data_IF_522421126472
#
_entry.id   IF_522421126472
#
_cell.length_a   1.000
_cell.length_b   1.000
_cell.length_c   1.000
_cell.angle_alpha   90.00
_cell.angle_beta   90.00
_cell.angle_gamma   90.00
#
_symmetry.space_group_name_H-M   'P 1'
#
loop_
_entity.id
_entity.type
_entity.pdbx_description
1 polymer ?
#
# COMPACT_ATOMS: atom_id res chain seq x y z
N UNK A 1 0.49 -17.73 14.31
CA UNK A 1 -0.02 -18.67 13.78
C UNK A 1 1.32 -18.75 12.45
N UNK A 2 1.34 -17.59 11.66
CA UNK A 2 2.35 -17.36 10.59
C UNK A 2 3.45 -17.41 11.33
N UNK A 3 4.11 -16.85 12.28
CA UNK A 3 5.53 -17.02 12.38
C UNK A 3 5.64 -18.42 13.25
N UNK A 4 4.86 -19.33 13.29
CA UNK A 4 5.04 -20.80 13.85
C UNK A 4 5.65 -21.63 12.39
N UNK A 5 4.96 -21.04 11.65
CA UNK A 5 4.92 -21.99 10.17
C UNK A 5 6.27 -21.66 9.87
N UNK A 6 6.91 -19.67 9.85
CA UNK A 6 8.43 -19.42 9.30
C UNK A 6 9.13 -20.12 9.75
N UNK A 7 9.08 -20.23 11.52
CA UNK A 7 10.27 -20.76 12.35
C UNK A 7 10.19 -21.94 12.32
N UNK A 8 8.94 -22.88 11.55
CA UNK A 8 9.40 -24.47 11.42
C UNK A 8 10.15 -24.32 9.92
N UNK A 9 10.00 -23.61 9.38
CA UNK A 9 10.28 -23.96 7.74
C UNK A 9 11.47 -23.14 7.42
N UNK A 10 12.00 -22.36 8.18
CA UNK A 10 13.38 -21.90 8.25
C UNK A 10 14.65 -22.71 8.19
N UNK A 11 14.87 -23.59 9.07
CA UNK A 11 15.81 -24.57 8.86
C UNK A 11 15.95 -25.17 7.80
N UNK A 12 14.76 -25.63 7.27
CA UNK A 12 14.43 -27.22 6.56
C UNK A 12 13.95 -26.09 5.04
N UNK A 13 14.14 -25.13 4.66
CA UNK A 13 14.59 -24.27 3.70
C UNK A 13 16.38 -24.43 2.54
N UNK A 14 16.13 -24.92 1.35
CA UNK A 14 17.33 -24.45 0.99
C UNK A 14 17.92 -23.60 0.57
N UNK A 15 19.39 -23.98 0.83
CA UNK A 15 20.39 -22.54 1.08
C UNK A 15 20.21 -21.96 2.61
N UNK A 16 19.73 -22.44 3.19
CA UNK A 16 19.66 -21.58 4.90
C UNK A 16 19.66 -22.34 5.91
N UNK A 17 20.28 -23.70 5.38
CA UNK A 17 20.61 -24.54 6.42
C UNK A 17 21.71 -24.26 7.32
N UNK A 18 22.92 -23.12 7.30
CA UNK A 18 23.61 -22.49 7.88
C UNK A 18 23.43 -21.73 8.73
N UNK A 19 22.52 -20.98 8.49
CA UNK A 19 21.74 -20.15 9.58
C UNK A 19 21.11 -20.61 10.89
N UNK A 20 20.60 -21.10 10.58
CA UNK A 20 20.52 -22.43 12.26
C UNK A 20 21.66 -22.96 12.91
N UNK A 21 22.65 -22.52 13.33
CA UNK A 21 23.31 -23.35 13.92
C UNK A 21 23.08 -24.66 14.82
N UNK A 22 22.06 -24.04 15.73
CA UNK A 22 21.15 -25.97 16.29
C UNK A 22 19.15 -25.58 16.55
N UNK A 23 18.68 -26.22 15.14
CA UNK A 23 17.20 -26.12 15.11
C UNK A 23 16.75 -26.70 16.60
N UNK A 24 16.88 -26.54 17.70
CA UNK A 24 16.43 -27.01 19.14
C UNK A 24 15.28 -25.95 19.55
N UNK A 25 14.00 -26.63 20.54
CA UNK A 25 12.75 -25.60 21.04
C UNK A 25 13.55 -24.54 21.13
N UNK A 26 14.53 -23.84 21.79
CA UNK A 26 14.86 -22.50 22.24
C UNK A 26 14.91 -21.51 20.70
N UNK A 27 15.38 -22.31 19.66
CA UNK A 27 15.25 -21.77 18.42
C UNK A 27 14.06 -20.93 18.14
N UNK A 28 13.06 -22.05 18.22
CA UNK A 28 11.73 -22.18 17.54
C UNK A 28 11.22 -21.01 18.43
N UNK A 29 11.27 -21.16 20.01
CA UNK A 29 10.61 -20.24 20.63
C UNK A 29 11.17 -18.25 20.76
N UNK A 30 12.63 -18.38 20.41
CA UNK A 30 13.17 -16.95 20.52
C UNK A 30 12.70 -16.62 18.98
N UNK A 31 12.83 -17.28 18.06
CA UNK A 31 12.12 -16.92 16.23
C UNK A 31 10.65 -16.41 16.63
N UNK A 32 9.82 -17.05 17.18
CA UNK A 32 8.43 -16.88 17.46
C UNK A 32 8.16 -15.88 18.53
N UNK A 33 8.67 -15.66 19.10
CA UNK A 33 8.72 -14.31 20.19
C UNK A 33 9.04 -13.32 19.45
N UNK A 34 10.18 -13.22 18.80
CA UNK A 34 11.20 -11.99 18.38
C UNK A 34 9.92 -11.72 17.17
N UNK A 35 9.59 -12.68 16.18
CA UNK A 35 8.55 -11.79 15.18
C UNK A 35 7.31 -11.62 15.53
N UNK A 36 6.43 -12.34 16.74
CA UNK A 36 5.64 -11.85 17.01
C UNK A 36 5.36 -10.37 18.08
N UNK A 37 6.76 -10.05 18.47
CA UNK A 37 7.11 -9.09 19.40
C UNK A 37 7.26 -7.69 18.33
N UNK A 38 7.91 -8.10 17.40
CA UNK A 38 8.07 -7.34 16.12
C UNK A 38 6.63 -6.68 15.15
N UNK A 39 6.00 -7.55 15.30
CA UNK A 39 5.06 -7.50 14.70
C UNK A 39 4.04 -6.29 15.54
N UNK A 40 3.86 -6.82 16.78
CA UNK A 40 2.86 -6.06 18.00
C UNK A 40 3.48 -4.73 18.22
N UNK A 41 4.99 -4.74 17.75
CA UNK A 41 5.46 -3.11 17.98
C UNK A 41 5.26 -2.21 16.49
N UNK A 42 5.23 -3.06 15.49
CA UNK A 42 4.60 -2.19 14.48
C UNK A 42 3.32 -2.01 14.58
N UNK A 43 2.28 -2.62 14.82
CA UNK A 43 0.68 -2.27 14.91
C UNK A 43 1.18 -1.26 15.76
N UNK A 44 1.57 -1.12 17.34
CA UNK A 44 1.56 -0.22 18.57
C UNK A 44 1.75 0.90 17.64
N UNK A 45 2.75 0.87 16.88
CA UNK A 45 3.50 2.41 16.29
C UNK A 45 2.69 2.78 15.56
N UNK A 46 2.33 1.99 14.28
CA UNK A 46 0.68 2.72 13.29
C UNK A 46 -0.26 2.97 14.19
N UNK A 47 -0.57 2.54 15.32
CA UNK A 47 -1.96 2.89 16.35
C UNK A 47 -1.54 4.37 16.59
N UNK A 48 -0.47 4.61 17.01
CA UNK A 48 0.14 5.89 17.63
C UNK A 48 0.64 7.39 16.36
N UNK A 49 0.36 6.79 15.15
CA UNK A 49 0.74 7.16 14.15
C UNK A 49 -0.42 8.09 13.82
N UNK A 50 -1.62 7.01 13.66
CA UNK A 50 -3.52 7.35 13.79
C UNK A 50 -3.39 8.20 14.41
N UNK A 51 -3.31 8.13 15.88
CA UNK A 51 -3.74 9.08 16.68
C UNK A 51 -3.16 10.40 16.61
N UNK A 52 -1.61 10.36 16.63
CA UNK A 52 -1.54 11.70 16.40
C UNK A 52 -1.21 12.17 15.21
N UNK A 53 -1.21 11.59 13.60
CA UNK A 53 -0.74 11.58 12.48
C UNK A 53 -1.76 11.69 11.83
N UNK A 54 -1.13 12.25 10.48
CA UNK A 54 -2.46 12.55 9.30
C UNK A 54 -2.51 11.29 8.72
N UNK A 55 -4.07 10.70 8.54
CA UNK A 55 -4.64 8.84 7.13
C UNK A 55 -4.25 8.15 8.60
N UNK A 56 -4.44 6.95 8.10
CA UNK A 56 -4.05 5.67 8.67
C UNK A 56 -2.55 5.62 8.67
N UNK A 57 -2.29 4.81 9.97
CA UNK A 57 -1.05 4.89 10.51
C UNK A 57 -0.53 3.34 10.06
N UNK A 58 -1.22 2.55 9.82
CA UNK A 58 -0.84 1.33 9.27
C UNK A 58 -0.46 1.44 7.58
N UNK A 59 -1.31 2.12 6.85
CA UNK A 59 -0.87 2.69 5.59
C UNK A 59 0.23 3.17 5.02
N UNK A 60 0.76 3.89 6.20
CA UNK A 60 2.01 4.75 6.07
C UNK A 60 2.88 4.09 6.26
N UNK A 61 3.04 2.74 7.33
CA UNK A 61 3.75 2.14 7.92
C UNK A 61 4.24 0.98 6.52
N UNK A 62 3.17 0.54 6.08
CA UNK A 62 3.35 0.08 4.24
C UNK A 62 4.10 0.41 3.90
N UNK A 63 3.47 1.78 3.64
CA UNK A 63 3.87 2.80 2.19
C UNK A 63 5.55 2.50 2.44
N UNK A 64 6.02 3.11 3.57
CA UNK A 64 7.44 3.67 4.07
C UNK A 64 8.14 2.24 3.65
N UNK A 65 7.69 0.99 4.03
CA UNK A 65 8.13 -0.09 3.53
C UNK A 65 8.67 -0.17 2.13
N UNK A 66 7.19 0.11 1.23
CA UNK A 66 7.37 -0.45 -0.36
C UNK A 66 8.65 0.84 -0.95
N UNK A 67 8.44 2.21 -0.33
CA UNK A 67 9.18 2.74 -0.39
C UNK A 67 10.43 3.00 0.32
N UNK A 68 10.83 1.85 0.58
CA UNK A 68 12.33 2.00 1.01
C UNK A 68 12.99 1.08 0.09
N UNK A 69 12.19 0.54 -0.52
CA UNK A 69 12.94 -0.65 -1.73
C UNK A 69 13.24 0.44 -2.73
N UNK A 70 12.11 1.27 -2.92
CA UNK A 70 12.49 2.07 -4.59
C UNK A 70 13.82 2.52 -5.09
N UNK A 71 14.70 3.35 -4.03
CA UNK A 71 15.71 4.17 -4.31
C UNK A 71 16.84 2.59 -4.58
N UNK A 72 16.92 1.68 -4.11
CA UNK A 72 18.43 0.65 -4.25
C UNK A 72 17.81 -0.16 -5.84
N UNK A 73 16.44 -0.17 -6.08
CA UNK A 73 15.71 -1.40 -7.20
C UNK A 73 16.02 -0.16 -8.56
N UNK A 74 16.36 1.34 -8.08
CA UNK A 74 16.34 2.14 -9.31
C UNK A 74 17.92 2.30 -9.98
N UNK A 75 18.83 2.33 -8.23
CA UNK A 75 19.67 2.47 -8.47
C UNK A 75 20.68 1.07 -9.05
N UNK A 76 20.63 -0.29 -8.96
CA UNK A 76 20.72 -1.29 -9.53
C UNK A 76 20.11 -1.53 -11.00
N UNK A 77 18.98 -1.24 -11.21
CA UNK A 77 18.62 -1.15 -12.58
C UNK A 77 19.63 0.10 -13.59
N UNK A 78 20.19 1.54 -13.03
CA UNK A 78 21.11 1.87 -13.62
C UNK A 78 22.30 1.81 -13.92
N UNK A 79 22.71 0.76 -12.88
CA UNK A 79 23.78 0.19 -12.92
C UNK A 79 24.12 -1.06 -13.97
N UNK A 80 22.82 -1.81 -14.28
CA UNK A 80 23.08 -2.86 -14.94
C UNK A 80 22.75 -2.38 -16.66
N UNK A 81 22.09 -1.16 -16.56
CA UNK A 81 22.05 -0.66 -18.23
C UNK A 81 23.35 0.17 -18.10
N UNK A 82 24.29 0.57 -17.61
CA UNK A 82 25.61 0.94 -17.58
C UNK A 82 26.41 -0.34 -17.99
N UNK A 83 26.58 -1.20 -17.17
CA UNK A 83 26.77 -2.61 -17.34
C UNK A 83 26.62 -3.26 -18.58
N UNK A 84 25.64 -2.83 -19.43
CA UNK A 84 25.50 -3.07 -21.15
C UNK A 84 24.63 -4.59 -20.67
N UNK A 85 24.48 -4.75 -19.47
CA UNK A 85 23.59 -6.52 -19.47
C UNK A 85 21.93 -5.68 -20.09
N UNK A 86 21.41 -4.90 -19.46
CA UNK A 86 20.02 -4.03 -19.86
C UNK A 86 20.23 -3.30 -21.41
N UNK A 87 19.16 -3.72 -22.37
CA UNK A 87 19.17 -2.84 -23.45
C UNK A 87 18.36 -1.75 -23.00
N UNK A 88 18.98 -0.47 -23.92
CA UNK A 88 18.27 0.83 -23.65
C UNK A 88 16.67 0.86 -23.90
N UNK A 89 16.01 0.11 -24.98
CA UNK A 89 14.62 0.16 -25.17
C UNK A 89 13.98 -1.07 -24.34
N UNK A 90 14.60 -1.54 -23.31
CA UNK A 90 13.58 -2.68 -22.14
C UNK A 90 13.81 -1.24 -21.22
N UNK A 91 14.96 -0.61 -20.89
CA UNK A 91 14.64 0.74 -19.87
C UNK A 91 13.32 1.88 -20.26
N UNK A 92 13.65 2.15 -21.41
CA UNK A 92 12.68 3.09 -21.83
C UNK A 92 11.10 2.43 -21.98
N UNK A 93 10.81 1.12 -22.25
CA UNK A 93 10.12 0.29 -22.04
C UNK A 93 9.14 0.53 -20.74
N UNK A 94 10.17 0.18 -19.46
CA UNK A 94 9.86 -0.02 -17.84
C UNK A 94 9.45 1.67 -17.85
N UNK A 95 9.99 2.48 -18.21
CA UNK A 95 9.75 4.33 -17.52
C UNK A 95 8.49 4.69 -18.54
N UNK A 96 8.06 3.93 -19.64
CA UNK A 96 6.71 4.27 -20.23
C UNK A 96 6.09 3.49 -19.61
N UNK A 97 5.81 2.06 -19.08
CA UNK A 97 5.13 1.71 -18.65
C UNK A 97 4.74 1.98 -16.50
N UNK A 98 5.86 2.46 -15.85
CA UNK A 98 5.54 3.08 -14.69
C UNK A 98 4.48 4.60 -14.81
N UNK A 99 4.90 5.13 -15.97
CA UNK A 99 4.46 6.44 -16.05
C UNK A 99 2.96 6.44 -16.57
N UNK A 100 2.55 4.85 -17.45
CA UNK A 100 1.35 5.33 -17.67
C UNK A 100 -0.05 4.45 -16.66
N UNK A 101 0.96 3.87 -16.40
CA UNK A 101 -0.28 3.03 -14.42
C UNK A 101 -0.11 4.17 -13.80
N UNK A 102 0.86 4.52 -13.72
CA UNK A 102 0.56 5.98 -12.19
C UNK A 102 -0.49 6.84 -13.03
N UNK A 103 0.00 7.44 -14.35
CA UNK A 103 -1.54 8.12 -14.29
C UNK A 103 -2.82 7.35 -14.72
N UNK A 104 -2.83 6.08 -15.60
CA UNK A 104 -3.95 5.35 -15.02
C UNK A 104 -4.79 5.22 -13.69
N UNK A 105 -4.06 5.42 -12.65
CA UNK A 105 -4.67 5.40 -11.71
C UNK A 105 -4.85 6.62 -10.93
N UNK A 106 -3.74 7.41 -11.28
CA UNK A 106 -4.34 8.76 -11.10
C UNK A 106 -5.77 9.35 -12.02
N UNK A 107 -6.16 9.32 -12.84
CA UNK A 107 -7.16 9.81 -13.59
C UNK A 107 -8.55 8.78 -13.05
N UNK A 108 -8.37 7.23 -12.61
CA UNK A 108 -9.54 6.43 -12.12
C UNK A 108 -9.38 7.09 -10.54
N UNK A 109 -9.21 7.52 -9.88
CA UNK A 109 -8.90 8.15 -8.86
C UNK A 109 -9.37 9.52 -8.63
N UNK A 110 -9.28 10.58 -9.24
CA UNK A 110 -10.07 11.99 -9.94
C UNK A 110 -11.16 11.49 -10.59
N UNK A 111 -11.55 10.56 -11.04
CA UNK A 111 -12.57 10.09 -11.45
C UNK A 111 -13.79 10.38 -10.18
N UNK A 112 -14.71 11.95 -10.41
CA UNK A 112 -15.56 11.81 -9.41
C UNK A 112 -17.41 11.67 -10.46
N UNK A 113 -18.18 11.50 -10.36
CA UNK A 113 -19.41 11.24 -10.72
C UNK A 113 -20.24 11.95 -10.32
N UNK A 114 -20.76 13.44 -10.81
CA UNK A 114 -21.67 14.54 -10.21
C UNK A 114 -22.97 14.49 -9.72
N UNK A 115 -23.57 14.05 -9.21
CA UNK A 115 -25.03 14.04 -9.45
C UNK A 115 -25.99 15.39 -8.40
N UNK A 116 -26.89 15.96 -9.34
CA UNK A 116 -27.17 17.28 -8.78
C UNK A 116 -28.45 16.72 -8.13
N UNK A 117 -28.26 17.16 -7.04
CA UNK A 117 -29.48 17.53 -6.21
C UNK A 117 -30.43 18.62 -6.44
N UNK A 118 -31.62 18.61 -6.29
CA UNK A 118 -32.40 19.98 -6.15
C UNK A 118 -33.15 19.72 -5.01
N UNK A 119 -32.84 20.72 -4.40
CA UNK A 119 -33.51 20.97 -2.90
C UNK A 119 -34.89 21.33 -3.19
N UNK A 120 -35.78 21.00 -2.49
CA UNK A 120 -37.05 21.09 -2.05
C UNK A 120 -36.90 22.77 -2.06
N UNK A 121 -38.18 23.48 -2.75
CA UNK A 121 -38.75 24.74 -2.37
C UNK A 121 -39.37 25.01 -1.17
N UNK A 122 -38.77 25.99 -0.11
CA UNK A 122 -39.58 25.97 0.75
C UNK A 122 -40.55 27.82 0.48
N UNK A 123 -41.82 26.93 -0.44
CA UNK A 123 -42.62 28.55 -0.66
C UNK A 123 -43.45 29.27 0.79
N UNK A 124 -42.83 30.17 1.12
CA UNK A 124 -43.64 31.28 1.93
C UNK A 124 -44.17 32.33 1.20
N UNK A 125 -45.67 32.07 1.60
CA UNK A 125 -46.48 33.05 0.50
C UNK A 125 -46.48 33.39 -1.08
N UNK A 126 -46.62 34.22 -1.46
CA UNK A 126 -46.72 34.43 -3.04
C UNK A 126 -45.45 34.10 -4.04
N UNK A 127 -44.03 34.14 -2.97
CA UNK A 127 -43.27 34.16 -3.94
C UNK A 127 -41.92 32.75 -3.94
N UNK A 128 -41.76 32.26 -5.04
CA UNK A 128 -40.75 31.14 -5.11
C UNK A 128 -39.69 31.59 -5.00
N UNK A 129 -38.77 31.47 -3.76
CA UNK A 129 -37.04 31.47 -3.94
C UNK A 129 -36.78 30.39 -5.10
N UNK A 130 -35.75 31.14 -4.95
CA UNK A 130 -35.07 30.21 -7.00
C UNK A 130 -34.57 28.81 -6.41
N UNK A 131 -34.72 27.74 -6.79
CA UNK A 131 -34.06 26.54 -6.37
C UNK A 131 -32.36 26.75 -6.74
N UNK A 132 -31.50 26.64 -5.63
CA UNK A 132 -30.36 26.22 -5.50
C UNK A 132 -30.32 24.68 -5.75
N UNK A 133 -29.99 24.53 -6.81
CA UNK A 133 -29.30 23.18 -7.51
C UNK A 133 -27.64 23.11 -6.84
N UNK A 134 -27.27 22.31 -6.10
CA UNK A 134 -26.09 21.88 -5.24
C UNK A 134 -26.05 20.24 -6.21
N UNK A 135 -24.61 19.89 -6.08
CA UNK A 135 -24.45 18.55 -6.59
C UNK A 135 -23.60 17.54 -5.53
N UNK A 136 -23.84 16.68 -5.14
CA UNK A 136 -23.42 15.82 -4.38
C UNK A 136 -22.15 15.21 -5.61
N UNK A 137 -20.85 15.02 -4.89
CA UNK A 137 -19.89 14.21 -5.56
C UNK A 137 -19.93 13.30 -5.25
N UNK A 138 -19.72 12.00 -5.95
CA UNK A 138 -19.52 10.21 -5.34
C UNK A 138 -18.39 10.39 -6.36
N UNK A 139 -16.84 9.66 -5.88
CA UNK A 139 -16.02 9.49 -6.17
C UNK A 139 -16.07 7.98 -7.03
N UNK A 140 -15.11 7.84 -8.05
CA UNK A 140 -14.95 6.29 -8.67
C UNK A 140 -14.56 5.24 -8.11
N UNK A 141 -14.00 5.59 -6.97
CA UNK A 141 -13.55 4.60 -5.73
C UNK A 141 -13.64 5.28 -4.27
N UNK A 142 -14.85 5.15 -3.66
CA UNK A 142 -14.53 5.67 -2.14
C UNK A 142 -13.80 4.78 -0.98
N UNK A 143 -13.02 3.84 -1.65
CA UNK A 143 -12.16 2.58 -0.73
C UNK A 143 -10.36 3.29 -0.92
N UNK A 144 -10.11 3.80 -1.10
CA UNK A 144 -8.56 4.77 -1.58
C UNK A 144 -8.08 3.61 -1.77
N UNK A 145 -6.77 3.37 -0.83
CA UNK A 145 -6.07 2.61 -1.58
C UNK A 145 -6.22 0.97 -1.03
N UNK A 146 -7.00 0.78 0.34
CA UNK A 146 -7.47 -0.22 0.99
C UNK A 146 -7.58 -1.32 0.42
N UNK A 147 -8.22 -1.27 -1.21
CA UNK A 147 -8.42 -2.69 -2.06
C UNK A 147 -7.09 -2.85 -2.72
N UNK A 148 -6.12 -2.20 -3.01
CA UNK A 148 -4.54 -2.57 -3.46
C UNK A 148 -4.40 -3.37 -2.61
N UNK A 149 -3.75 -2.72 -1.28
CA UNK A 149 -3.48 -3.49 -0.04
C UNK A 149 -3.86 -4.99 0.23
N UNK A 150 -5.23 -4.92 0.11
CA UNK A 150 -5.62 -6.36 -0.01
C UNK A 150 -5.25 -7.26 -1.09
N UNK A 151 -5.15 -7.19 -1.95
CA UNK A 151 -4.70 -7.65 -3.65
C UNK A 151 -3.17 -8.04 -3.27
N UNK A 152 -2.22 -7.21 -2.89
CA UNK A 152 -1.30 -7.95 -2.94
C UNK A 152 -1.16 -8.49 -1.30
N UNK A 153 -2.05 -8.78 -0.58
CA UNK A 153 -1.85 -9.89 0.74
C UNK A 153 -2.15 -10.99 -0.06
N UNK A 154 -2.84 -11.63 -0.96
CA UNK A 154 -3.58 -12.85 -1.63
C UNK A 154 -2.71 -13.31 -2.49
N UNK A 155 -1.95 -12.55 -3.39
CA UNK A 155 -0.98 -13.31 -3.94
C UNK A 155 0.57 -13.44 -2.89
#
# INVERSE_FOLDING_TARGET
FQSIGIATGLPNMPGMQGLVMNPGFAFYFTAVVSLVTGTMFLMWLGEQITERGIGNGISIIIFAGIVAGLPPAIAHTIEQARQGDLHFLVLLLVAVLVFAVTFFVVFVERGQRRIVVNYAKRQQGRRVYAAQSTHLPLKVNMAGVIPAIFASSII
#
